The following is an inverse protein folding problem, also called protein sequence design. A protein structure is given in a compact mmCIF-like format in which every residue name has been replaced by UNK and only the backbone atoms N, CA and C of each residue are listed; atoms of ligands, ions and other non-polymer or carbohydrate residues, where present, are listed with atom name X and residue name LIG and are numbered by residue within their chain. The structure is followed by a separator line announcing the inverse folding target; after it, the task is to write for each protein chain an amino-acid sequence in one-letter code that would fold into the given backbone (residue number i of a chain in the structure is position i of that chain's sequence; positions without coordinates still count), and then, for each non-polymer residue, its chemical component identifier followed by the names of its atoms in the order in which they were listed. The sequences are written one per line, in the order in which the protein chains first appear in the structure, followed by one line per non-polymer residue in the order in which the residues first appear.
data_IF_281180838328
#
_entry.id   IF_281180838328
#
_cell.length_a   1.000
_cell.length_b   1.000
_cell.length_c   1.000
_cell.angle_alpha   90.00
_cell.angle_beta   90.00
_cell.angle_gamma   90.00
#
_symmetry.space_group_name_H-M   'P 1'
#
loop_
_entity.id
_entity.type
_entity.pdbx_description
1 polymer ?
#
# COMPACT_ATOMS: atom_id res chain seq x y z
N UNK A 1 -11.14 22.41 -2.05
CA UNK A 1 -9.61 22.41 -1.50
C UNK A 1 -9.11 21.21 -1.18
N UNK A 2 -7.82 20.81 -2.44
CA UNK A 2 -7.56 19.34 -2.05
C UNK A 2 -6.70 20.07 -0.93
N UNK A 3 -6.23 18.14 -0.56
CA UNK A 3 -5.54 18.14 1.16
C UNK A 3 -4.35 17.32 0.25
N UNK A 4 -3.53 17.62 0.26
CA UNK A 4 -1.64 16.80 0.11
C UNK A 4 -1.83 16.11 1.06
N UNK A 5 -1.55 14.62 0.80
CA UNK A 5 -0.98 13.56 1.62
C UNK A 5 0.17 13.00 1.12
N UNK A 6 1.02 13.60 0.40
CA UNK A 6 1.83 12.84 0.32
C UNK A 6 3.42 12.99 0.50
N UNK A 7 3.41 13.57 1.63
CA UNK A 7 4.28 13.83 2.15
C UNK A 7 4.89 13.59 3.44
N UNK A 8 5.06 12.35 3.69
CA UNK A 8 4.91 11.46 4.95
C UNK A 8 6.15 10.58 4.12
N UNK A 9 5.53 9.21 3.06
CA UNK A 9 6.41 8.35 2.72
C UNK A 9 7.43 8.59 1.59
N UNK A 10 7.32 9.80 0.90
CA UNK A 10 8.27 10.83 -0.15
C UNK A 10 9.44 10.95 1.19
N UNK A 11 9.16 11.36 2.60
CA UNK A 11 10.27 11.71 3.06
C UNK A 11 11.27 10.53 4.26
N UNK A 12 10.35 9.62 3.96
CA UNK A 12 10.91 7.74 4.89
C UNK A 12 11.74 7.30 3.82
N UNK A 13 11.43 7.83 2.33
CA UNK A 13 12.54 7.20 1.01
C UNK A 13 13.96 8.07 2.00
N UNK A 14 13.53 9.19 1.68
CA UNK A 14 14.36 10.08 1.97
C UNK A 14 15.44 10.21 3.47
N UNK A 15 14.71 9.25 4.52
CA UNK A 15 15.23 9.10 5.63
C UNK A 15 16.29 7.59 5.20
N UNK A 16 15.81 6.42 4.38
CA UNK A 16 16.08 5.03 4.30
C UNK A 16 17.79 5.71 3.54
N UNK A 17 17.98 6.42 2.03
CA UNK A 17 19.07 7.10 1.96
C UNK A 17 19.69 8.07 2.74
N UNK A 18 18.98 8.21 3.67
CA UNK A 18 19.88 9.30 4.92
C UNK A 18 20.58 8.00 5.82
N UNK A 19 19.95 7.34 6.07
CA UNK A 19 20.45 6.21 6.80
C UNK A 19 21.92 5.49 6.06
N UNK A 20 21.62 5.12 4.60
CA UNK A 20 22.80 5.04 3.99
C UNK A 20 23.95 5.83 4.26
N UNK A 21 23.18 7.33 4.09
CA UNK A 21 24.28 8.13 4.10
C UNK A 21 25.01 8.33 5.26
N UNK A 22 24.20 8.24 6.58
CA UNK A 22 24.79 8.10 7.58
C UNK A 22 25.73 6.86 8.06
N UNK A 23 24.99 5.60 7.83
CA UNK A 23 25.83 4.67 7.32
C UNK A 23 27.24 4.82 6.71
N UNK A 24 27.56 5.40 5.60
CA UNK A 24 28.64 5.97 5.22
C UNK A 24 29.72 6.48 5.14
N UNK A 25 28.58 8.14 6.57
CA UNK A 25 29.67 8.55 6.65
C UNK A 25 30.24 8.15 8.50
N UNK A 26 29.06 7.28 8.94
CA UNK A 26 30.15 6.53 10.04
C UNK A 26 31.28 5.70 9.87
N UNK A 27 31.81 5.11 8.49
CA UNK A 27 32.89 4.55 8.20
C UNK A 27 34.43 6.08 8.13
N UNK A 28 33.43 6.95 7.54
CA UNK A 28 34.48 8.29 7.32
C UNK A 28 34.95 8.97 8.42
N UNK A 29 34.19 9.09 9.98
CA UNK A 29 34.04 9.63 10.79
C UNK A 29 34.76 9.07 12.04
N UNK A 30 35.36 7.93 11.91
CA UNK A 30 36.59 7.41 12.86
C UNK A 30 38.07 8.59 12.95
N UNK A 31 38.06 9.77 12.65
CA UNK A 31 38.82 11.30 12.94
C UNK A 31 37.74 12.05 13.21
N UNK A 32 38.29 12.90 14.45
CA UNK A 32 38.56 14.22 15.16
C UNK A 32 37.06 15.16 15.55
N UNK A 33 36.82 14.72 16.83
CA UNK A 33 35.92 15.68 17.96
C UNK A 33 36.47 17.29 18.21
N UNK A 34 35.16 17.72 17.82
CA UNK A 34 34.78 18.90 19.41
C UNK A 34 34.09 20.19 19.21
N UNK A 35 32.90 19.96 19.46
CA UNK A 35 32.51 21.26 20.73
C UNK A 35 32.15 22.31 20.15
N UNK A 36 31.06 23.25 20.52
CA UNK A 36 30.06 23.39 20.84
C UNK A 36 29.08 24.80 20.82
N UNK A 37 27.73 24.77 21.40
CA UNK A 37 26.90 26.03 21.75
C UNK A 37 26.60 27.75 21.24
N UNK A 38 25.66 27.73 20.47
CA UNK A 38 24.96 28.92 21.61
C UNK A 38 23.57 29.59 20.80
N UNK A 39 22.37 29.56 21.70
CA UNK A 39 21.09 30.29 21.40
C UNK A 39 20.71 31.14 20.28
N UNK A 40 19.51 30.97 20.38
CA UNK A 40 19.20 32.05 19.64
C UNK A 40 17.15 32.07 20.13
N UNK A 41 16.71 33.60 20.15
CA UNK A 41 14.99 33.95 21.34
C UNK A 41 14.15 33.85 20.35
N UNK A 42 12.96 33.59 21.24
CA UNK A 42 11.69 33.78 21.51
C UNK A 42 11.40 35.09 20.75
N UNK A 43 9.87 35.15 19.84
CA UNK A 43 9.70 36.91 19.48
C UNK A 43 8.11 35.90 19.44
N UNK A 44 6.98 36.98 20.16
CA UNK A 44 5.09 36.84 20.25
C UNK A 44 5.44 37.29 18.82
N UNK A 45 4.16 37.29 18.75
CA UNK A 45 3.14 38.22 17.68
C UNK A 45 1.81 37.42 18.13
N UNK A 46 0.75 38.74 17.77
CA UNK A 46 -0.82 38.53 18.67
C UNK A 46 -1.42 38.07 17.18
N UNK A 47 -2.42 37.18 17.28
CA UNK A 47 -3.84 37.47 16.60
C UNK A 47 -5.06 36.85 17.45
N UNK A 48 -5.79 37.71 17.06
CA UNK A 48 -7.17 37.08 17.67
C UNK A 48 -7.74 35.73 17.12
N UNK A 49 -8.95 35.53 17.97
CA UNK A 49 -9.48 34.13 17.47
C UNK A 49 -10.33 33.65 17.04
N UNK A 50 -10.10 33.60 15.77
CA UNK A 50 -11.41 32.68 14.47
C UNK A 50 -12.28 31.91 15.40
N UNK A 51 -13.41 32.18 15.41
CA UNK A 51 -14.61 31.64 15.77
C UNK A 51 -15.34 31.23 14.57
N UNK A 52 -14.96 29.75 14.65
CA UNK A 52 -16.24 28.88 13.47
C UNK A 52 -17.37 29.01 13.77
N UNK A 53 -18.78 29.36 12.47
CA UNK A 53 -20.04 29.20 13.00
C UNK A 53 -20.60 27.66 13.21
N UNK A 54 -21.17 27.67 14.16
CA UNK A 54 -21.52 26.18 14.59
C UNK A 54 -22.91 25.92 13.30
N UNK A 55 -22.80 24.51 13.11
CA UNK A 55 -24.06 24.40 11.79
C UNK A 55 -24.36 23.37 13.28
N UNK A 56 -26.06 23.51 12.96
CA UNK A 56 -26.51 22.23 13.79
C UNK A 56 -25.94 21.18 13.06
N UNK A 57 -25.90 19.75 13.74
CA UNK A 57 -26.01 18.70 13.57
C UNK A 57 -27.48 18.32 13.20
N UNK A 58 -27.31 18.21 12.06
CA UNK A 58 -28.50 17.05 11.77
C UNK A 58 -28.14 15.58 11.11
N UNK A 59 -28.98 14.75 12.19
CA UNK A 59 -28.26 13.10 12.29
C UNK A 59 -29.06 12.57 10.86
N UNK A 60 -27.76 12.49 9.72
CA UNK A 60 -28.34 11.58 8.50
C UNK A 60 -29.60 10.50 9.10
N UNK A 61 -30.53 10.67 7.99
CA UNK A 61 -31.42 9.59 8.40
C UNK A 61 -31.00 8.39 7.93
N UNK A 62 -31.48 7.19 9.34
CA UNK A 62 -31.07 6.15 9.19
C UNK A 62 -32.26 5.35 8.04
N UNK A 63 -31.54 5.05 7.05
CA UNK A 63 -32.22 4.70 5.66
C UNK A 63 -32.51 3.26 5.74
N UNK A 64 -33.48 3.13 5.43
CA UNK A 64 -34.75 1.72 5.37
C UNK A 64 -34.19 0.84 4.80
N UNK A 65 -33.52 -0.39 5.25
CA UNK A 65 -32.71 -1.71 4.33
C UNK A 65 -33.82 -2.20 3.93
N UNK A 66 -34.93 -2.37 3.98
CA UNK A 66 -35.44 -3.34 2.68
C UNK A 66 -36.09 -1.98 1.49
N UNK A 67 -35.64 -0.74 1.41
CA UNK A 67 -35.47 -0.21 0.01
C UNK A 67 -34.36 -0.39 -0.29
N UNK A 68 -32.84 -0.60 0.34
CA UNK A 68 -31.51 -0.30 -0.40
C UNK A 68 -31.64 -1.96 -0.99
N UNK A 69 -32.30 -2.87 -0.20
CA UNK A 69 -32.33 -4.41 -1.16
C UNK A 69 -33.29 -4.40 -2.12
N UNK A 70 -34.20 -4.05 -2.29
CA UNK A 70 -35.05 -4.18 -3.39
C UNK A 70 -34.88 -2.81 -4.75
N UNK A 71 -34.23 -1.65 -4.18
CA UNK A 71 -33.43 -1.02 -5.61
C UNK A 71 -32.28 -2.37 -6.10
N UNK A 72 -32.00 -2.31 -5.22
CA UNK A 72 -30.25 -3.43 -5.60
C UNK A 72 -31.07 -4.78 -6.52
N UNK A 73 -31.88 -4.53 -5.96
CA UNK A 73 -32.50 -6.52 -6.36
C UNK A 73 -33.34 -6.16 -8.07
N UNK A 74 -33.81 -4.57 -8.44
CA UNK A 74 -34.56 -4.29 -9.44
C UNK A 74 -33.69 -3.94 -10.17
N UNK A 75 -32.13 -3.26 -10.19
CA UNK A 75 -30.72 -2.36 -10.73
C UNK A 75 -30.97 -2.80 -12.00
N UNK A 76 -30.91 -4.01 -12.71
CA UNK A 76 -30.38 -3.94 -14.02
C UNK A 76 -31.63 -3.97 -15.02
N UNK A 77 -32.97 -4.20 -14.08
CA UNK A 77 -34.24 -3.81 -14.83
C UNK A 77 -34.85 -2.42 -14.82
N UNK A 78 -34.59 -1.42 -14.02
CA UNK A 78 -34.60 -0.05 -13.87
C UNK A 78 -34.47 0.68 -15.42
N UNK A 79 -35.86 1.47 -15.48
CA UNK A 79 -35.25 2.66 -16.60
C UNK A 79 -35.04 3.78 -16.57
N UNK A 80 -34.35 4.67 -16.95
CA UNK A 80 -33.84 5.60 -17.35
C UNK A 80 -34.74 7.05 -16.07
N UNK A 81 -36.20 6.85 -16.08
CA UNK A 81 -36.97 7.79 -15.28
C UNK A 81 -37.08 6.93 -13.66
N UNK A 82 -37.14 5.59 -13.88
CA UNK A 82 -37.04 5.18 -12.44
C UNK A 82 -35.28 5.59 -11.62
N UNK A 83 -34.50 5.62 -12.18
CA UNK A 83 -32.77 5.87 -11.88
C UNK A 83 -33.19 6.96 -11.48
N UNK A 84 -33.37 7.67 -12.83
CA UNK A 84 -33.37 9.86 -12.09
C UNK A 84 -34.16 9.82 -10.42
N UNK A 85 -35.58 8.85 -10.35
CA UNK A 85 -36.21 9.24 -9.49
C UNK A 85 -35.19 8.53 -8.21
N UNK A 86 -34.77 7.82 -7.87
CA UNK A 86 -34.26 7.13 -7.13
C UNK A 86 -33.03 7.97 -6.50
N UNK A 87 -32.53 8.58 -7.52
CA UNK A 87 -31.04 9.35 -7.67
C UNK A 87 -31.36 10.92 -6.58
N UNK A 88 -32.87 11.01 -7.13
CA UNK A 88 -33.55 12.20 -6.55
C UNK A 88 -34.00 12.10 -5.17
N UNK A 89 -34.22 10.88 -4.54
CA UNK A 89 -35.00 10.97 -3.08
C UNK A 89 -33.62 10.69 -2.59
N UNK A 90 -31.93 10.02 -3.17
CA UNK A 90 -30.68 10.13 -2.76
C UNK A 90 -29.96 11.33 -2.52
N UNK A 91 -30.60 12.76 -2.99
CA UNK A 91 -30.02 13.60 -3.00
C UNK A 91 -28.69 13.72 -3.87
N UNK A 92 -28.33 13.01 -5.08
CA UNK A 92 -27.84 12.62 -6.11
C UNK A 92 -27.79 13.29 -7.35
N UNK A 93 -26.59 13.71 -8.00
CA UNK A 93 -27.16 14.06 -9.73
C UNK A 93 -27.74 13.03 -10.14
N UNK A 94 -29.17 13.85 -11.26
CA UNK A 94 -29.95 12.60 -11.67
C UNK A 94 -29.62 13.34 -13.18
N UNK A 95 -29.09 13.97 -13.91
CA UNK A 95 -28.45 14.26 -15.24
C UNK A 95 -27.52 13.16 -15.71
N UNK A 96 -28.28 13.22 -17.21
CA UNK A 96 -27.11 11.98 -17.84
C UNK A 96 -28.38 10.96 -18.34
N UNK A 97 -27.05 10.01 -19.28
CA UNK A 97 -27.84 9.21 -20.18
C UNK A 97 -27.33 7.91 -19.02
N UNK A 98 -28.66 6.80 -19.27
CA UNK A 98 -29.06 5.48 -18.86
C UNK A 98 -27.68 5.02 -18.00
N UNK A 99 -26.79 4.52 -18.53
CA UNK A 99 -25.29 4.15 -18.25
C UNK A 99 -24.70 5.21 -16.50
N UNK A 100 -24.94 6.25 -16.84
CA UNK A 100 -24.33 7.23 -15.67
C UNK A 100 -24.87 7.17 -14.77
N UNK A 101 -26.34 6.98 -15.24
CA UNK A 101 -27.49 6.84 -14.03
C UNK A 101 -27.18 5.75 -13.29
N UNK A 102 -27.46 4.36 -13.85
CA UNK A 102 -27.09 3.27 -13.69
C UNK A 102 -25.66 3.35 -12.81
N UNK A 103 -24.48 3.77 -13.09
CA UNK A 103 -23.44 3.74 -12.36
C UNK A 103 -23.36 4.75 -10.75
N UNK A 104 -24.00 6.04 -10.94
CA UNK A 104 -24.15 6.57 -10.09
C UNK A 104 -25.04 5.59 -8.71
N UNK A 105 -26.54 5.36 -9.58
CA UNK A 105 -27.28 4.23 -8.55
C UNK A 105 -26.94 3.20 -7.75
N UNK A 106 -26.07 2.39 -8.78
CA UNK A 106 -24.94 1.23 -8.28
C UNK A 106 -24.36 1.16 -7.31
N UNK A 107 -23.18 2.18 -7.33
CA UNK A 107 -22.38 3.11 -6.47
C UNK A 107 -22.78 3.50 -4.94
N UNK A 108 -24.10 3.89 -5.48
CA UNK A 108 -24.68 4.43 -4.03
C UNK A 108 -25.64 3.37 -3.46
N UNK A 109 -26.34 2.57 -3.74
CA UNK A 109 -27.14 2.01 -3.48
C UNK A 109 -26.20 -0.01 -2.82
N UNK A 110 -25.09 0.20 -3.81
CA UNK A 110 -23.83 -0.91 -3.28
C UNK A 110 -23.52 -0.62 -1.55
N UNK A 111 -22.92 0.48 -1.47
CA UNK A 111 -22.58 1.47 -0.27
C UNK A 111 -23.57 0.67 0.78
N UNK A 112 -24.76 1.50 0.39
CA UNK A 112 -26.02 1.08 1.41
C UNK A 112 -26.09 -0.38 1.55
N UNK A 113 -26.14 -1.45 0.96
CA UNK A 113 -26.48 -2.48 0.63
C UNK A 113 -24.81 -3.30 1.72
N UNK A 114 -23.65 -3.01 1.50
CA UNK A 114 -22.84 -3.68 2.77
C UNK A 114 -22.86 -3.19 3.97
N UNK A 115 -23.33 -2.02 4.00
CA UNK A 115 -23.81 -1.19 5.67
C UNK A 115 -24.89 -2.24 6.33
N UNK A 116 -25.93 -2.46 5.57
CA UNK A 116 -27.24 -3.71 6.09
C UNK A 116 -26.83 -5.14 6.36
N UNK A 117 -25.57 -5.71 5.25
CA UNK A 117 -25.12 -6.94 5.22
C UNK A 117 -24.59 -7.22 6.19
N UNK A 118 -23.60 -6.08 6.52
CA UNK A 118 -22.45 -6.06 7.75
C UNK A 118 -23.41 -5.87 9.09
N UNK A 119 -24.36 -5.60 9.38
CA UNK A 119 -25.43 -5.41 10.65
C UNK A 119 -25.10 -5.97 11.73
N UNK A 120 -24.63 -7.59 11.51
CA UNK A 120 -24.43 -8.76 12.23
C UNK A 120 -23.52 -8.11 13.19
N UNK A 121 -23.15 -8.45 14.84
CA UNK A 121 -22.77 -7.89 15.49
C UNK A 121 -20.92 -8.64 14.95
N UNK A 122 -20.37 -7.56 15.35
CA UNK A 122 -18.72 -8.23 14.35
C UNK A 122 -18.10 -9.36 15.62
N UNK A 123 -18.15 -10.67 14.64
CA UNK A 123 -17.08 -11.13 14.53
C UNK A 123 -15.90 -10.72 13.68
N UNK A 124 -14.62 -10.67 14.40
CA UNK A 124 -13.43 -9.86 13.94
C UNK A 124 -13.65 -9.27 12.67
N UNK A 125 -13.41 -8.16 12.03
CA UNK A 125 -13.91 -7.24 10.85
C UNK A 125 -12.95 -7.85 9.44
N UNK A 126 -11.58 -8.40 10.08
CA UNK A 126 -10.70 -8.70 8.99
C UNK A 126 -11.09 -9.96 8.49
N UNK A 127 -11.62 -11.27 9.26
CA UNK A 127 -11.57 -12.80 9.19
C UNK A 127 -12.93 -12.67 8.64
N UNK A 128 -13.64 -11.69 8.15
CA UNK A 128 -15.10 -11.29 7.26
C UNK A 128 -14.31 -11.19 5.93
N UNK A 129 -13.59 -10.52 5.71
CA UNK A 129 -12.74 -10.48 4.39
C UNK A 129 -11.67 -10.98 3.76
N UNK A 130 -10.94 -11.58 4.80
CA UNK A 130 -9.87 -12.78 4.56
C UNK A 130 -9.82 -13.80 4.97
N UNK A 131 -9.33 -15.06 4.39
CA UNK A 131 -9.08 -16.34 5.17
C UNK A 131 -7.32 -16.14 5.49
N UNK A 132 -6.53 -15.76 4.32
CA UNK A 132 -5.30 -15.52 4.56
C UNK A 132 -4.05 -13.89 4.05
N UNK A 133 -3.16 -13.57 4.72
CA UNK A 133 -2.27 -13.10 4.15
C UNK A 133 -1.45 -13.43 3.51
N UNK A 134 -0.62 -12.83 2.43
CA UNK A 134 0.69 -13.28 2.12
C UNK A 134 1.50 -11.90 2.39
N UNK A 135 1.89 -11.92 2.96
CA UNK A 135 3.17 -10.42 3.34
C UNK A 135 4.45 -11.04 3.05
N UNK A 136 4.88 -9.76 2.49
CA UNK A 136 5.95 -9.75 1.32
C UNK A 136 6.98 -8.30 1.56
N UNK A 137 8.32 -8.65 1.66
CA UNK A 137 9.11 -7.71 1.57
C UNK A 137 10.38 -8.20 0.60
N UNK A 138 10.69 -7.17 -0.51
CA UNK A 138 11.81 -7.41 -2.01
C UNK A 138 12.73 -6.56 -1.24
N UNK A 139 13.88 -7.83 -1.70
CA UNK A 139 15.11 -7.07 -1.55
C UNK A 139 15.58 -6.69 -2.66
N UNK A 140 16.25 -6.04 -3.50
CA UNK A 140 16.65 -5.16 -5.05
C UNK A 140 17.88 -4.89 -5.04
N UNK A 141 18.86 -5.10 -6.59
CA UNK A 141 19.56 -4.51 -6.60
C UNK A 141 20.09 -3.06 -5.91
N UNK A 142 20.95 -2.63 -5.81
CA UNK A 142 21.41 -1.60 -5.45
C UNK A 142 22.55 -1.19 -5.29
N UNK A 143 22.91 0.76 -5.40
CA UNK A 143 24.22 0.76 -5.71
C UNK A 143 24.09 2.29 -4.36
N UNK A 144 25.32 2.63 -3.66
CA UNK A 144 25.04 3.67 -2.93
C UNK A 144 25.40 4.64 -3.69
N UNK A 145 24.50 6.15 -3.22
CA UNK A 145 24.03 7.02 -3.67
C UNK A 145 23.86 7.28 -5.22
N UNK A 146 23.24 6.43 -5.76
CA UNK A 146 22.40 6.34 -7.14
C UNK A 146 20.89 6.15 -6.71
N UNK A 147 20.39 7.96 -6.90
CA UNK A 147 18.78 7.30 -6.81
C UNK A 147 18.31 7.15 -8.18
N UNK A 148 18.99 7.16 -9.40
CA UNK A 148 18.20 6.76 -10.33
C UNK A 148 18.56 5.39 -10.67
N UNK A 149 18.94 4.27 -10.01
CA UNK A 149 19.65 2.78 -10.13
C UNK A 149 18.22 2.47 -10.61
N UNK A 150 18.24 1.19 -11.73
CA UNK A 150 17.41 0.30 -12.33
C UNK A 150 17.50 -0.77 -11.26
N UNK A 151 16.74 -0.87 -10.28
CA UNK A 151 16.76 -2.16 -9.47
C UNK A 151 15.75 -3.12 -9.53
N UNK A 152 16.68 -4.21 -9.67
CA UNK A 152 15.97 -5.70 -9.75
C UNK A 152 15.50 -6.09 -8.57
N UNK A 153 14.42 -7.03 -8.75
CA UNK A 153 14.61 -7.97 -7.52
C UNK A 153 15.66 -8.99 -7.67
N UNK A 154 15.78 -9.29 -6.25
CA UNK A 154 17.05 -10.46 -5.57
C UNK A 154 16.72 -11.34 -4.57
N UNK A 155 15.81 -10.98 -3.78
CA UNK A 155 15.30 -11.59 -3.26
C UNK A 155 13.34 -11.58 -3.48
N UNK A 156 12.75 -12.99 -2.84
CA UNK A 156 11.23 -13.30 -3.35
C UNK A 156 10.65 -13.66 -2.27
N UNK A 157 10.54 -13.29 -1.03
CA UNK A 157 9.68 -14.18 -0.13
C UNK A 157 8.55 -13.89 -0.25
N UNK A 158 7.46 -14.63 0.65
CA UNK A 158 6.57 -14.37 0.62
C UNK A 158 6.08 -15.07 2.04
N UNK A 159 5.09 -14.96 3.27
CA UNK A 159 4.92 -15.44 4.32
C UNK A 159 3.21 -15.91 4.44
N UNK A 160 2.78 -16.45 4.51
CA UNK A 160 1.36 -17.03 4.68
C UNK A 160 0.83 -17.26 5.99
N UNK A 161 -0.15 -16.10 6.23
CA UNK A 161 -0.69 -16.10 7.49
C UNK A 161 -1.87 -16.59 7.56
N UNK A 162 -2.43 -17.23 8.88
CA UNK A 162 -3.81 -17.51 8.97
C UNK A 162 -4.70 -16.52 9.37
N UNK A 163 -5.42 -16.15 8.66
CA UNK A 163 -6.27 -15.06 9.34
C UNK A 163 -7.07 -15.01 10.50
N UNK A 164 -7.67 -16.47 10.87
CA UNK A 164 -8.74 -17.18 12.02
C UNK A 164 -7.46 -17.53 13.23
N UNK A 165 -6.33 -18.28 12.53
CA UNK A 165 -5.57 -19.26 13.12
C UNK A 165 -4.40 -17.77 14.36
N UNK A 166 -4.37 -17.25 13.18
CA UNK A 166 -3.08 -15.87 13.80
C UNK A 166 -2.08 -16.85 13.99
N UNK A 167 -1.46 -17.29 12.57
CA UNK A 167 -0.04 -18.18 12.48
C UNK A 167 0.14 -18.16 11.28
N UNK A 168 1.72 -18.34 11.16
CA UNK A 168 2.34 -18.61 10.32
C UNK A 168 1.79 -20.27 9.60
N UNK A 169 1.59 -20.20 8.53
CA UNK A 169 1.08 -21.74 8.36
C UNK A 169 1.86 -22.14 6.54
N UNK A 170 2.71 -21.45 6.12
CA UNK A 170 3.32 -21.46 5.02
C UNK A 170 4.75 -20.38 4.83
N UNK A 171 5.80 -20.93 3.89
CA UNK A 171 6.59 -19.65 3.67
C UNK A 171 7.13 -20.41 2.38
N UNK A 172 6.86 -19.19 1.56
CA UNK A 172 7.85 -19.29 -0.20
C UNK A 172 9.06 -18.01 0.10
N UNK A 173 10.09 -18.51 -0.33
CA UNK A 173 11.43 -17.95 -0.65
C UNK A 173 12.18 -18.51 -1.70
N UNK A 174 12.57 -17.58 -2.29
CA UNK A 174 13.49 -17.76 -3.63
C UNK A 174 14.18 -16.95 -3.53
N UNK A 175 15.86 -16.92 -4.29
CA UNK A 175 16.36 -15.25 -4.39
C UNK A 175 15.97 -16.23 -6.38
N UNK A 176 16.32 -14.28 -6.70
CA UNK A 176 16.01 -13.46 -8.30
C UNK A 176 17.52 -13.29 -8.52
N UNK A 177 17.47 -14.47 -10.07
CA UNK A 177 19.08 -13.61 -10.78
C UNK A 177 18.73 -12.36 -11.46
N UNK A 178 19.32 -11.20 -11.00
CA UNK A 178 19.23 -9.85 -11.80
C UNK A 178 19.71 -10.24 -13.29
N UNK A 179 19.21 -9.52 -14.03
CA UNK A 179 19.72 -9.70 -15.75
C UNK A 179 20.30 -7.99 -16.59
N UNK A 180 19.70 -7.20 -15.96
CA UNK A 180 19.96 -6.15 -16.29
C UNK A 180 21.62 -5.78 -15.36
N UNK A 181 21.57 -6.19 -14.05
CA UNK A 181 22.58 -5.34 -13.61
C UNK A 181 23.25 -7.26 -12.54
N UNK A 182 23.63 -8.36 -13.64
CA UNK A 182 23.93 -9.12 -12.74
C UNK A 182 24.78 -8.90 -11.97
N UNK A 183 26.05 -8.47 -11.51
CA UNK A 183 26.82 -7.95 -10.76
C UNK A 183 26.62 -7.31 -9.84
N UNK A 184 26.18 -7.81 -8.14
CA UNK A 184 25.49 -7.27 -6.93
C UNK A 184 26.56 -5.91 -6.34
N UNK A 185 26.56 -4.81 -6.89
CA UNK A 185 27.51 -4.34 -5.80
C UNK A 185 28.13 -4.38 -4.49
N UNK A 186 28.95 -4.31 -4.06
CA UNK A 186 29.50 -4.06 -2.84
C UNK A 186 28.80 -3.69 -1.60
N UNK A 187 28.14 -3.22 -2.27
CA UNK A 187 27.25 -2.13 -0.91
C UNK A 187 25.81 -3.02 -1.19
N UNK A 188 25.72 -3.64 -1.83
CA UNK A 188 24.45 -4.21 -1.79
C UNK A 188 24.34 -5.34 -1.37
N UNK A 189 25.04 -6.00 -1.35
CA UNK A 189 25.57 -7.54 -0.32
C UNK A 189 26.14 -7.26 0.70
N UNK A 190 26.90 -5.96 0.98
CA UNK A 190 26.90 -5.93 2.74
C UNK A 190 24.78 -5.55 3.13
N UNK A 191 24.33 -4.69 2.24
CA UNK A 191 23.45 -4.05 3.12
C UNK A 191 22.29 -5.45 2.94
N UNK A 192 21.90 -6.24 2.07
CA UNK A 192 20.86 -7.80 2.24
C UNK A 192 21.66 -8.46 2.56
N UNK A 193 22.85 -8.88 2.81
CA UNK A 193 23.55 -10.02 3.08
C UNK A 193 24.17 -11.19 1.86
N UNK A 194 23.09 -10.81 0.65
CA UNK A 194 22.90 -11.60 -0.59
C UNK A 194 24.28 -11.65 -1.20
N UNK A 195 24.75 -12.91 -1.27
CA UNK A 195 25.95 -13.08 -1.91
C UNK A 195 25.53 -13.16 -3.38
N UNK A 196 26.64 -12.86 -4.37
CA UNK A 196 26.88 -12.67 -5.54
C UNK A 196 26.73 -14.64 -6.50
N UNK A 197 27.23 -15.69 -6.33
CA UNK A 197 26.88 -16.85 -5.65
C UNK A 197 25.08 -17.28 -5.45
N UNK A 198 24.87 -16.84 -4.79
CA UNK A 198 23.39 -16.72 -4.33
C UNK A 198 22.61 -16.26 -5.36
N UNK A 199 22.62 -15.33 -5.64
CA UNK A 199 21.72 -14.74 -7.12
C UNK A 199 22.43 -15.37 -8.40
N UNK A 200 23.54 -15.30 -8.61
CA UNK A 200 24.48 -16.42 -10.03
C UNK A 200 23.60 -17.81 -10.14
N UNK A 201 23.51 -18.20 -8.72
CA UNK A 201 22.83 -20.04 -8.97
C UNK A 201 21.25 -20.05 -9.03
N UNK A 202 20.78 -18.52 -8.91
CA UNK A 202 19.11 -18.28 -8.51
C UNK A 202 18.25 -18.51 -10.53
N UNK A 203 16.91 -18.76 -10.31
CA UNK A 203 16.33 -18.44 -11.37
C UNK A 203 16.10 -16.75 -11.68
N UNK A 204 15.53 -16.77 -12.63
CA UNK A 204 15.28 -15.73 -13.64
C UNK A 204 13.75 -15.17 -12.67
N UNK A 205 13.51 -13.70 -12.86
CA UNK A 205 12.48 -13.14 -12.18
C UNK A 205 10.95 -14.07 -12.52
N UNK A 206 11.23 -14.37 -13.71
CA UNK A 206 9.85 -15.01 -14.19
C UNK A 206 9.46 -16.18 -14.00
N UNK A 207 10.42 -17.02 -13.55
CA UNK A 207 10.18 -18.31 -13.15
C UNK A 207 10.23 -18.50 -11.72
N UNK A 208 10.95 -17.80 -11.10
CA UNK A 208 10.36 -17.50 -9.77
C UNK A 208 9.04 -16.79 -9.67
N UNK A 209 8.28 -15.97 -9.99
CA UNK A 209 7.03 -15.53 -10.51
C UNK A 209 6.30 -16.52 -10.66
N UNK A 210 6.50 -17.37 -11.66
CA UNK A 210 5.77 -18.52 -11.65
C UNK A 210 5.65 -19.50 -10.86
N UNK A 211 6.71 -19.68 -10.33
CA UNK A 211 7.38 -20.80 -8.53
C UNK A 211 6.18 -19.98 -7.90
N UNK A 212 6.02 -19.01 -7.55
CA UNK A 212 5.68 -17.91 -6.19
C UNK A 212 3.89 -18.83 -6.80
N UNK A 213 3.20 -18.16 -8.00
CA UNK A 213 1.72 -18.60 -8.36
C UNK A 213 1.56 -20.01 -7.94
N UNK A 214 2.43 -21.28 -8.07
CA UNK A 214 2.14 -22.47 -8.20
C UNK A 214 1.84 -22.74 -6.69
N UNK A 215 2.72 -21.93 -6.08
CA UNK A 215 3.05 -22.12 -4.16
C UNK A 215 1.50 -21.73 -3.79
N UNK A 216 0.91 -19.89 -4.33
CA UNK A 216 -0.13 -19.61 -3.89
C UNK A 216 -1.46 -20.38 -4.27
N UNK A 217 -1.43 -21.41 -5.45
CA UNK A 217 -2.13 -21.94 -6.04
C UNK A 217 -2.29 -23.61 -5.44
N UNK A 218 -1.57 -24.05 -4.75
CA UNK A 218 -1.30 -24.90 -3.51
C UNK A 218 -1.96 -24.48 -2.75
N UNK A 219 -2.23 -23.69 -2.08
CA UNK A 219 -3.06 -22.65 -1.16
C UNK A 219 -4.46 -22.54 -1.07
N UNK A 220 -4.24 -22.72 -2.51
CA UNK A 220 -5.75 -22.51 -3.37
C UNK A 220 -6.15 -21.01 -2.93
N UNK A 221 -5.16 -20.08 -3.16
CA UNK A 221 -5.30 -18.50 -3.26
C UNK A 221 -5.86 -18.29 -4.70
N UNK A 222 -7.01 -17.58 -4.78
CA UNK A 222 -7.50 -16.83 -5.94
C UNK A 222 -8.10 -17.57 -6.37
N UNK A 223 -8.71 -19.02 -5.50
CA UNK A 223 -10.20 -19.24 -5.45
C UNK A 223 -11.35 -19.00 -5.01
N UNK A 224 -12.27 -19.01 -5.62
CA UNK A 224 -13.74 -18.08 -5.40
C UNK A 224 -14.24 -18.24 -4.23
N UNK A 225 -13.40 -19.35 -3.06
CA UNK A 225 -13.99 -19.76 -1.69
C UNK A 225 -12.72 -19.60 -0.60
N UNK A 226 -11.67 -18.99 -1.62
CA UNK A 226 -10.26 -18.54 -0.67
C UNK A 226 -9.94 -16.98 -0.58
N UNK A 227 -10.38 -16.31 0.08
CA UNK A 227 -10.34 -14.63 0.52
C UNK A 227 -8.78 -14.24 0.90
N UNK A 228 -7.96 -13.51 -0.13
CA UNK A 228 -6.75 -13.42 0.68
C UNK A 228 -6.36 -11.59 0.10
N UNK A 229 -5.31 -11.29 0.65
CA UNK A 229 -4.18 -9.82 0.05
C UNK A 229 -3.05 -9.76 0.46
N UNK A 230 -2.38 -9.20 -0.31
CA UNK A 230 -0.75 -8.94 -0.39
C UNK A 230 -1.09 -7.94 1.07
N UNK A 231 0.17 -7.78 1.86
CA UNK A 231 0.71 -7.25 3.07
C UNK A 231 2.23 -6.90 2.93
N UNK A 232 2.72 -5.32 2.76
CA UNK A 232 3.97 -5.19 2.56
C UNK A 232 3.92 -3.68 3.74
N UNK A 233 5.29 -3.30 3.93
CA UNK A 233 5.78 -2.46 4.69
C UNK A 233 6.11 -0.97 3.91
N UNK A 234 4.91 -0.98 3.46
CA UNK A 234 5.00 0.53 2.69
C UNK A 234 4.62 0.10 1.98
N UNK A 235 4.44 1.61 0.38
CA UNK A 235 4.51 1.11 -1.09
C UNK A 235 4.89 0.77 -1.67
N UNK A 236 6.20 0.81 -1.59
CA UNK A 236 7.73 0.55 -2.22
C UNK A 236 7.69 -0.99 -3.08
N UNK A 237 7.51 -1.88 -2.44
CA UNK A 237 7.98 -2.85 -2.86
C UNK A 237 6.79 -3.55 -4.26
N UNK A 238 5.80 -3.21 -4.15
CA UNK A 238 4.59 -3.28 -5.34
C UNK A 238 4.55 -1.91 -6.29
N UNK A 239 4.84 -0.91 -5.72
CA UNK A 239 4.56 0.44 -6.98
C UNK A 239 5.46 0.86 -7.18
N UNK A 240 6.89 0.40 -6.39
CA UNK A 240 8.05 0.58 -7.09
C UNK A 240 8.72 -0.63 -8.07
N UNK A 241 9.24 -1.48 -7.14
CA UNK A 241 10.13 -2.60 -7.18
C UNK A 241 9.26 -3.47 -8.11
N UNK A 242 8.53 -3.81 -7.93
CA UNK A 242 7.54 -5.14 -8.52
C UNK A 242 7.26 -4.52 -10.32
N UNK A 243 6.67 -3.24 -9.71
CA UNK A 243 6.31 -2.72 -11.25
C UNK A 243 7.51 -2.16 -12.24
N UNK A 244 9.04 -2.11 -11.67
CA UNK A 244 10.12 -1.71 -12.24
C UNK A 244 10.40 -3.19 -13.11
N UNK A 245 10.40 -4.39 -12.04
CA UNK A 245 10.74 -5.74 -12.18
C UNK A 245 10.22 -6.12 -13.29
N UNK A 246 8.76 -5.84 -13.02
CA UNK A 246 7.43 -6.24 -14.58
C UNK A 246 7.83 -5.61 -15.88
N UNK A 247 8.32 -4.06 -15.62
CA UNK A 247 8.80 -3.26 -17.14
C UNK A 247 10.07 -4.13 -17.54
N UNK A 248 11.03 -4.64 -16.69
CA UNK A 248 12.34 -4.93 -17.04
C UNK A 248 12.47 -6.53 -17.46
N UNK A 249 11.22 -7.32 -17.11
CA UNK A 249 10.64 -8.84 -17.95
C UNK A 249 10.06 -8.69 -18.69
N UNK A 250 9.75 -7.43 -19.10
CA UNK A 250 8.68 -7.19 -20.31
C UNK A 250 7.39 -7.97 -20.15
N UNK A 251 6.53 -7.47 -19.08
CA UNK A 251 5.39 -7.74 -18.73
C UNK A 251 4.76 -6.51 -19.20
N UNK A 252 3.44 -7.36 -19.74
CA UNK A 252 2.81 -5.88 -20.59
C UNK A 252 2.10 -4.86 -19.49
N UNK A 253 1.93 -5.14 -18.25
CA UNK A 253 1.30 -4.77 -17.20
C UNK A 253 1.75 -5.61 -15.55
N UNK A 254 1.51 -4.76 -14.65
CA UNK A 254 1.59 -4.92 -13.10
C UNK A 254 0.40 -6.21 -13.21
N UNK A 255 0.00 -7.29 -12.78
CA UNK A 255 -0.76 -8.56 -12.81
C UNK A 255 -1.61 -7.67 -11.86
N UNK A 256 -2.99 -8.26 -11.93
CA UNK A 256 -4.60 -7.35 -11.33
C UNK A 256 -4.01 -7.91 -9.90
N UNK A 257 -3.68 -8.82 -9.61
CA UNK A 257 -4.12 -9.24 -8.20
C UNK A 257 -2.78 -8.53 -7.24
N UNK A 258 -1.81 -7.82 -8.08
CA UNK A 258 -0.74 -7.48 -7.58
C UNK A 258 -1.37 -5.94 -7.38
N UNK A 259 -2.07 -5.36 -7.41
CA UNK A 259 -3.05 -3.77 -7.84
C UNK A 259 -2.98 -3.46 -6.94
N UNK A 260 -3.79 -4.29 -5.97
CA UNK A 260 -4.07 -4.19 -4.38
C UNK A 260 -3.14 -4.51 -3.36
N UNK A 261 -2.76 -4.19 -2.10
CA UNK A 261 -2.40 -4.30 -0.89
C UNK A 261 -2.60 -3.54 0.30
N UNK A 262 -2.08 -4.18 1.45
CA UNK A 262 -2.19 -3.44 2.21
C UNK A 262 -0.81 -3.06 3.13
N UNK A 263 -0.66 -2.01 2.96
CA UNK A 263 0.45 -0.97 3.36
C UNK A 263 -0.06 -1.13 5.03
N UNK A 264 0.74 -2.39 5.41
CA UNK A 264 1.11 -2.14 7.35
C UNK A 264 0.93 -0.55 8.11
N UNK A 265 1.96 -0.08 7.42
CA UNK A 265 2.42 0.96 8.47
C UNK A 265 1.06 2.12 8.67
N UNK A 266 0.09 2.17 7.02
CA UNK A 266 -1.28 2.82 7.49
C UNK A 266 -1.90 2.74 8.30
N UNK A 267 -1.87 0.81 8.34
CA UNK A 267 -2.71 0.43 9.12
C UNK A 267 -2.77 0.15 10.63
N UNK A 268 -1.43 0.23 10.94
CA UNK A 268 -0.64 0.63 12.06
C UNK A 268 -1.13 1.68 12.47
N UNK A 269 -0.96 3.17 12.16
CA UNK A 269 -0.72 4.37 12.22
C UNK A 269 -2.20 4.52 12.86
N UNK A 270 -3.31 3.73 11.83
CA UNK A 270 -4.76 3.98 11.69
C UNK A 270 -5.19 3.65 13.69
N UNK A 271 -4.68 3.02 14.08
CA UNK A 271 -4.79 2.10 15.25
C UNK A 271 -4.30 2.14 16.57
N UNK A 272 -2.71 2.67 16.09
CA UNK A 272 -2.09 2.65 17.43
C UNK A 272 -1.70 4.60 17.59
N UNK A 273 -1.82 5.29 16.25
CA UNK A 273 -0.94 6.63 16.64
C UNK A 273 -2.11 7.65 16.40
N UNK A 274 -3.49 7.25 16.64
CA UNK A 274 -4.65 8.81 16.56
C UNK A 274 -4.20 9.56 17.74
N UNK A 275 -3.34 8.73 19.29
CA UNK A 275 -3.32 10.20 20.24
C UNK A 275 -1.91 10.38 20.70
N UNK A 276 -0.78 9.59 20.16
CA UNK A 276 0.64 9.61 20.03
C UNK A 276 0.99 10.01 18.66
N UNK A 277 1.83 10.84 18.48
CA UNK A 277 3.22 11.07 17.36
C UNK A 277 4.12 10.13 17.78
N UNK A 278 4.20 8.97 16.58
CA UNK A 278 5.39 8.08 16.33
C UNK A 278 6.21 9.11 15.43
N UNK A 279 7.33 9.11 16.29
CA UNK A 279 8.52 9.93 15.43
C UNK A 279 8.85 8.75 13.66
N UNK A 280 8.42 8.03 13.57
CA UNK A 280 8.81 6.60 12.74
C UNK A 280 7.92 5.64 12.31
N UNK A 281 7.02 5.47 11.40
CA UNK A 281 6.41 4.55 11.24
C UNK A 281 6.91 3.42 10.21
N UNK A 282 8.14 2.72 10.78
CA UNK A 282 8.87 1.54 9.78
C UNK A 282 8.51 0.72 10.54
N UNK A 283 9.36 -0.66 9.82
CA UNK A 283 9.23 -1.90 10.83
C UNK A 283 9.74 -2.11 12.16
N UNK A 284 11.24 -1.23 12.31
CA UNK A 284 11.64 -1.19 13.57
C UNK A 284 10.99 -0.52 14.64
N UNK A 285 10.59 0.70 14.02
CA UNK A 285 9.32 1.98 14.88
C UNK A 285 8.25 0.85 15.43
N UNK A 286 7.48 0.19 14.80
CA UNK A 286 6.41 -0.56 14.94
C UNK A 286 6.51 -2.02 15.86
N UNK A 287 7.51 -2.44 15.54
CA UNK A 287 8.17 -3.81 16.14
C UNK A 287 8.16 -2.95 18.05
N UNK A 288 9.26 -2.11 18.16
CA UNK A 288 9.60 -1.13 19.43
C UNK A 288 8.11 -0.80 20.02
N UNK A 289 7.26 -0.44 19.13
CA UNK A 289 6.10 -0.11 19.74
C UNK A 289 4.83 -0.91 20.36
N UNK A 290 5.39 -2.10 19.73
CA UNK A 290 4.49 -3.70 20.18
C UNK A 290 5.58 -4.16 20.99
N UNK A 291 6.42 -3.80 22.02
CA UNK A 291 7.50 -4.11 22.82
C UNK A 291 8.05 -5.26 21.78
N UNK A 292 8.20 -5.73 20.98
CA UNK A 292 8.97 -6.85 20.09
C UNK A 292 10.08 -6.80 19.86
N UNK A 293 11.16 -7.23 19.84
CA UNK A 293 12.64 -7.12 19.37
C UNK A 293 12.20 -8.17 17.67
N UNK A 294 13.32 -7.28 17.08
CA UNK A 294 13.39 -7.73 15.57
C UNK A 294 14.22 -9.10 15.64
N UNK A 295 13.56 -10.16 14.83
CA UNK A 295 13.99 -11.34 14.81
C UNK A 295 14.88 -11.87 13.34
N UNK A 296 15.98 -12.40 13.64
CA UNK A 296 16.93 -12.41 12.33
C UNK A 296 18.25 -11.30 12.16
N UNK A 297 17.72 -11.12 10.59
CA UNK A 297 18.69 -10.06 10.16
C UNK A 297 18.03 -8.87 9.54
N UNK A 298 18.43 -7.86 9.48
CA UNK A 298 17.77 -6.69 9.23
C UNK A 298 18.30 -6.80 7.68
N UNK A 299 17.52 -5.77 6.34
CA UNK A 299 17.29 -6.15 5.17
C UNK A 299 18.01 -7.82 4.82
N UNK A 300 17.15 -8.75 5.51
CA UNK A 300 16.85 -9.94 4.36
C UNK A 300 15.36 -9.77 4.47
N UNK A 301 15.03 -10.01 3.10
CA UNK A 301 13.28 -10.15 3.32
C UNK A 301 12.94 -11.17 3.65
N UNK A 302 13.09 -12.39 3.91
CA UNK A 302 12.70 -13.42 4.53
C UNK A 302 12.54 -12.94 5.91
N UNK A 303 13.16 -12.47 6.36
CA UNK A 303 13.32 -12.37 8.07
C UNK A 303 12.82 -10.96 8.01
N UNK A 304 13.00 -9.76 7.59
CA UNK A 304 11.79 -8.68 7.33
C UNK A 304 10.12 -8.76 6.99
N UNK A 305 10.00 -10.46 6.12
CA UNK A 305 9.05 -10.51 5.51
C UNK A 305 8.27 -11.14 7.19
N UNK A 306 9.26 -11.87 7.99
CA UNK A 306 8.28 -12.83 9.23
C UNK A 306 8.51 -11.66 9.99
N UNK A 307 9.04 -10.80 10.38
CA UNK A 307 8.52 -9.71 11.30
C UNK A 307 7.51 -8.99 10.98
N UNK A 308 7.52 -8.46 9.87
CA UNK A 308 5.75 -7.80 9.19
C UNK A 308 5.03 -8.90 9.53
N UNK A 309 4.99 -10.28 9.59
CA UNK A 309 3.77 -11.38 9.87
C UNK A 309 3.84 -11.33 10.98
N UNK A 310 4.47 -10.89 12.50
CA UNK A 310 4.76 -10.84 13.44
C UNK A 310 3.62 -9.90 13.62
N UNK A 311 3.97 -8.52 13.25
CA UNK A 311 3.09 -7.68 13.67
C UNK A 311 1.63 -7.56 13.00
N UNK A 312 1.66 -8.14 12.51
CA UNK A 312 0.34 -8.47 11.40
C UNK A 312 -0.70 -9.22 12.52
N UNK A 313 0.26 -10.52 12.75
CA UNK A 313 -0.31 -11.12 13.81
C UNK A 313 -1.15 -10.59 15.17
N UNK A 314 0.21 -9.72 15.69
CA UNK A 314 -0.10 -8.83 16.93
C UNK A 314 -1.48 -7.95 16.52
N UNK A 315 -1.74 -7.60 15.33
CA UNK A 315 -2.51 -6.47 14.95
C UNK A 315 -3.92 -7.18 15.17
N UNK A 316 -3.97 -8.71 14.51
CA UNK A 316 -5.31 -9.42 14.59
C UNK A 316 -5.91 -9.33 15.67
N UNK A 317 -4.30 -10.16 16.60
CA UNK A 317 -5.10 -10.37 17.83
C UNK A 317 -5.52 -8.80 18.81
N UNK A 318 -5.29 -7.81 18.36
CA UNK A 318 -5.31 -6.18 19.24
C UNK A 318 -6.90 -5.68 18.37
N UNK A 319 -7.65 -6.76 17.10
CA UNK A 319 -8.60 -6.50 16.23
C UNK A 319 -8.94 -5.80 16.00
N UNK A 320 -7.34 -5.17 15.21
CA UNK A 320 -7.16 -4.62 14.26
C UNK A 320 -8.19 -4.37 13.03
N UNK A 321 -8.42 -3.38 12.64
CA UNK A 321 -9.40 -3.63 10.80
C UNK A 321 -8.52 -3.58 9.63
N UNK A 322 -7.64 -5.13 9.62
CA UNK A 322 -7.00 -5.11 8.04
C UNK A 322 -7.32 -5.09 7.24
N UNK A 323 -7.24 -4.12 6.08
CA UNK A 323 -7.89 -4.15 4.83
C UNK A 323 -7.03 -3.53 3.60
N UNK A 324 -7.40 -3.70 2.59
CA UNK A 324 -6.60 -3.55 1.47
C UNK A 324 -7.21 -1.88 1.84
N UNK A 325 -5.68 -0.77 1.62
CA UNK A 325 -5.75 0.54 1.76
C UNK A 325 -5.16 1.19 0.77
N UNK A 326 -4.34 0.44 -0.01
CA UNK A 326 -3.79 1.09 -1.86
C UNK A 326 -3.71 0.69 -2.54
N UNK A 327 -4.36 0.96 -3.62
CA UNK A 327 -3.98 0.27 -4.90
C UNK A 327 -3.50 0.96 -6.06
N UNK A 328 -2.82 0.21 -7.34
CA UNK A 328 -2.56 0.65 -7.97
C UNK A 328 -3.54 1.06 -9.63
N UNK A 329 -3.08 2.57 -10.17
CA UNK A 329 -4.08 2.74 -10.90
C UNK A 329 -3.40 3.45 -12.05
N UNK A 330 -3.81 3.17 -13.55
CA UNK A 330 -3.21 3.37 -14.76
C UNK A 330 -2.77 5.07 -14.94
N UNK A 331 -1.84 5.59 -15.08
CA UNK A 331 -1.67 6.73 -15.74
C UNK A 331 -2.34 7.13 -16.67
N UNK A 332 -3.39 8.16 -16.98
CA UNK A 332 -3.45 8.49 -18.68
C UNK A 332 -2.65 9.32 -19.11
N UNK A 333 -2.95 8.89 -20.34
CA UNK A 333 -2.05 9.87 -21.31
C UNK A 333 -2.49 11.22 -21.21
N UNK A 334 -1.53 12.22 -20.36
CA UNK A 334 -2.23 13.56 -20.63
C UNK A 334 -1.78 13.81 -19.25
N UNK A 335 -1.56 13.14 -18.42
CA UNK A 335 -1.44 13.80 -17.17
C UNK A 335 -0.19 13.63 -16.60
N UNK A 336 0.95 13.55 -17.61
CA UNK A 336 2.70 13.32 -17.11
C UNK A 336 3.00 14.50 -17.75
N UNK A 337 2.34 15.78 -18.46
CA UNK A 337 2.62 16.80 -18.24
C UNK A 337 2.55 18.12 -17.44
N UNK A 338 2.27 17.66 -16.00
CA UNK A 338 1.70 19.25 -14.96
C UNK A 338 2.55 18.81 -13.48
N UNK A 339 3.71 18.64 -13.42
CA UNK A 339 4.36 18.69 -12.21
C UNK A 339 5.41 19.30 -12.30
N UNK A 340 5.05 21.27 -11.94
CA UNK A 340 6.30 21.54 -12.01
C UNK A 340 7.12 21.46 -10.76
N UNK A 341 7.85 20.89 -10.39
CA UNK A 341 8.81 20.36 -9.29
C UNK A 341 9.65 20.80 -8.61
N UNK A 342 9.68 21.74 -7.60
CA UNK A 342 11.10 22.62 -7.06
C UNK A 342 12.49 22.14 -7.73
N UNK A 343 12.93 23.57 -8.08
CA UNK A 343 14.30 23.31 -8.45
C UNK A 343 15.59 22.73 -8.01
N UNK A 344 15.42 21.12 -7.59
CA UNK A 344 16.64 20.48 -6.65
C UNK A 344 16.74 19.50 -7.46
N UNK A 345 18.56 19.28 -7.78
CA UNK A 345 18.77 17.86 -8.65
C UNK A 345 18.36 16.68 -8.20
N UNK A 346 18.98 16.79 -6.60
CA UNK A 346 18.37 15.70 -5.69
C UNK A 346 16.87 14.92 -6.07
N UNK A 347 16.15 16.33 -5.94
CA UNK A 347 14.40 15.82 -6.00
C UNK A 347 14.07 14.93 -7.35
N UNK A 348 14.67 15.75 -8.81
CA UNK A 348 14.88 15.47 -9.82
C UNK A 348 15.27 13.97 -10.15
N UNK A 349 16.41 13.31 -9.23
CA UNK A 349 16.78 12.19 -9.06
C UNK A 349 16.10 11.06 -8.66
N UNK A 350 15.67 11.45 -7.37
CA UNK A 350 14.59 10.83 -6.65
C UNK A 350 12.95 10.50 -7.60
N UNK A 351 12.57 10.71 -8.58
CA UNK A 351 11.40 10.88 -9.56
C UNK A 351 11.71 10.71 -10.61
N UNK A 352 12.34 10.26 -11.20
CA UNK A 352 12.54 10.91 -12.75
C UNK A 352 11.87 9.06 -13.15
N UNK A 353 12.30 8.05 -12.07
CA UNK A 353 11.52 6.92 -12.63
C UNK A 353 9.73 6.66 -12.27
N UNK A 354 9.06 7.91 -11.35
CA UNK A 354 7.34 8.03 -11.07
C UNK A 354 7.38 8.31 -12.57
N UNK A 355 7.80 9.16 -13.40
CA UNK A 355 7.55 9.13 -14.75
C UNK A 355 7.30 8.25 -15.62
N UNK A 356 8.20 7.56 -15.32
CA UNK A 356 8.37 6.30 -16.74
C UNK A 356 7.43 5.12 -16.13
N UNK A 357 6.72 5.34 -14.57
CA UNK A 357 6.06 4.00 -14.74
C UNK A 357 4.36 4.69 -14.97
N UNK A 358 3.62 3.26 -15.50
CA UNK A 358 2.69 2.98 -15.77
C UNK A 358 1.50 2.93 -14.66
N UNK A 359 1.54 2.86 -13.46
CA UNK A 359 0.85 2.93 -12.12
C UNK A 359 1.43 3.81 -11.63
N UNK A 360 0.26 4.53 -10.84
CA UNK A 360 0.38 5.66 -9.88
C UNK A 360 -0.47 5.04 -8.44
N UNK A 361 -0.17 5.33 -6.92
CA UNK A 361 -0.25 4.92 -5.69
C UNK A 361 -2.12 5.82 -5.80
N UNK A 362 -3.03 5.03 -5.66
CA UNK A 362 -4.20 5.53 -5.11
C UNK A 362 -4.41 4.93 -3.61
N UNK A 363 -4.47 5.94 -2.62
CA UNK A 363 -5.40 5.66 -1.67
C UNK A 363 -6.94 4.78 -1.58
N UNK A 364 -6.97 3.83 -0.35
CA UNK A 364 -8.19 2.99 -0.33
C UNK A 364 -9.07 3.89 1.04
N UNK A 365 -10.44 4.68 0.65
CA UNK A 365 -10.59 4.81 1.84
C UNK A 365 -11.64 3.71 2.57
N UNK A 366 -11.86 4.13 3.98
CA UNK A 366 -12.48 2.65 4.79
C UNK A 366 -13.85 2.59 3.89
N UNK A 367 -14.49 4.02 3.61
CA UNK A 367 -15.76 3.76 3.03
C UNK A 367 -15.45 2.46 1.67
N UNK A 368 -14.50 3.38 0.76
CA UNK A 368 -14.35 2.90 -1.05
C UNK A 368 -14.00 0.94 -0.79
N UNK A 369 -13.44 0.88 0.58
CA UNK A 369 -13.10 -0.77 0.72
C UNK A 369 -14.38 -1.77 1.10
N UNK A 370 -15.26 -1.01 1.82
CA UNK A 370 -16.40 -1.39 2.39
C UNK A 370 -17.57 -1.45 0.92
N UNK A 371 -17.67 -0.30 0.17
CA UNK A 371 -18.35 -0.15 -0.86
C UNK A 371 -18.38 -1.77 -2.18
N UNK A 372 -16.81 -1.86 -1.77
CA UNK A 372 -16.43 -2.30 -3.28
C UNK A 372 -15.86 -1.62 -4.17
N UNK A 373 -16.31 -0.53 -4.14
CA UNK A 373 -15.50 0.76 -5.34
C UNK A 373 -14.13 0.71 -5.81
N UNK A 374 -13.32 -0.12 -4.17
CA UNK A 374 -11.98 0.00 -4.87
C UNK A 374 -11.29 -0.85 -6.24
N UNK A 375 -12.41 -1.59 -6.43
CA UNK A 375 -12.32 -2.88 -7.14
C UNK A 375 -12.71 -1.92 -8.69
N UNK A 376 -13.52 -1.73 -9.06
CA UNK A 376 -14.18 -0.49 -9.68
C UNK A 376 -12.66 -0.25 -10.76
N UNK A 377 -12.31 -0.81 -11.27
CA UNK A 377 -11.33 -0.65 -12.15
C UNK A 377 -11.54 -0.12 -13.64
N UNK A 378 -11.25 1.45 -13.86
CA UNK A 378 -11.40 1.76 -15.43
C UNK A 378 -10.85 1.27 -16.19
N UNK A 379 -9.67 0.45 -16.10
CA UNK A 379 -8.77 -0.14 -16.87
C UNK A 379 -9.46 -1.56 -17.53
N UNK A 380 -10.22 -2.44 -16.21
CA UNK A 380 -10.63 -3.85 -16.30
C UNK A 380 -11.26 -3.84 -17.83
N UNK A 381 -11.59 -2.74 -18.74
CA UNK A 381 -12.43 -3.09 -19.75
C UNK A 381 -11.53 -3.18 -20.94
N UNK A 382 -10.16 -3.80 -20.85
CA UNK A 382 -9.56 -4.29 -21.85
C UNK A 382 -8.45 -6.00 -21.44
N UNK A 383 -9.17 -6.52 -22.65
CA UNK A 383 -8.98 -8.15 -22.72
C UNK A 383 -7.58 -8.47 -22.10
N UNK A 384 -7.38 -8.83 -21.11
CA UNK A 384 -5.84 -8.97 -19.96
C UNK A 384 -6.59 -10.80 -19.23
#
# INVERSE_FOLDING_TARGET
MANSSSSVDDEELGNFYKLIIEASQKIQEMKLKDTSNSEFKIAEDDNAPYVLPIVPYKEPLRKNPKHVLHVMKRLHSMTAAEMQKELKKAHIDSRGKRSQLYNRLKKYFRKEYTIIKNAEPPRNKTEAFYDYFVVMDFECTCEADLYNYNHEIIEFPAILVDVRKKEIVDIFHSYVRPLVNPQLSEFCSAFTGITQEMVDKASPFIDVLDSFRAWMQSHRLGQKDVRYAFVTDGPWDIAKFFQMQCIQSKLNAVPHDFRFYINIRRSFANKYCKRRSMQKINLSGMLTFLNMEFEGREHSGLDDSKNIARIVIKMLEDRSELRVNEKLVRTKEGEKAKILLPDNKEYRDRQVWKDNFLYTIQQISRDSFISGEYLDCDTCDEND
#
